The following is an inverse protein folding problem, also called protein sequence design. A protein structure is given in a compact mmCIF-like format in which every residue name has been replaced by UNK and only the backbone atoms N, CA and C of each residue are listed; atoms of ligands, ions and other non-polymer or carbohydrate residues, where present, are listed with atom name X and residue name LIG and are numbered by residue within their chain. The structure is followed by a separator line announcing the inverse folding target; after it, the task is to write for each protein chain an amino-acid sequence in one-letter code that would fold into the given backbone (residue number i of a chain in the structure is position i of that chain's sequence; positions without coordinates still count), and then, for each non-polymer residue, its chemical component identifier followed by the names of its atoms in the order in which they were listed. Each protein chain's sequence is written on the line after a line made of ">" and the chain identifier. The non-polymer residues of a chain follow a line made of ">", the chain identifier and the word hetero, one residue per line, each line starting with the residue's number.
data_IF_187167930653
#
_entry.id   IF_187167930653
#
_cell.length_a   1.000
_cell.length_b   1.000
_cell.length_c   1.000
_cell.angle_alpha   90.00
_cell.angle_beta   90.00
_cell.angle_gamma   90.00
#
_symmetry.space_group_name_H-M   'P 1'
#
loop_
_entity.id
_entity.type
_entity.pdbx_description
1 polymer ?
#
# COMPACT_ATOMS: atom_id res chain seq x y z
N UNK A 1 13.09 -0.37 13.85
CA UNK A 1 12.18 0.80 13.26
C UNK A 1 10.70 0.86 13.54
N UNK A 2 9.89 1.71 13.76
CA UNK A 2 8.57 1.79 13.86
C UNK A 2 7.84 1.33 12.69
N UNK A 3 7.01 0.42 12.47
CA UNK A 3 6.07 0.16 11.45
C UNK A 3 5.15 1.52 11.37
N UNK A 4 4.75 1.81 10.33
CA UNK A 4 3.44 3.08 9.92
C UNK A 4 2.74 2.38 9.45
N UNK A 5 1.69 2.85 9.32
CA UNK A 5 0.57 2.84 8.80
C UNK A 5 -0.16 4.14 7.46
N UNK A 6 -0.24 3.77 6.69
CA UNK A 6 0.03 4.84 5.67
C UNK A 6 -1.61 4.73 4.98
N UNK A 7 -2.73 5.30 5.33
CA UNK A 7 -4.26 5.67 4.83
C UNK A 7 -4.01 6.13 3.23
N UNK A 8 -4.07 5.69 2.46
CA UNK A 8 -4.23 5.95 0.79
C UNK A 8 -5.43 5.65 -0.03
N UNK A 9 -5.87 6.67 -1.06
CA UNK A 9 -7.30 6.30 -1.71
C UNK A 9 -6.74 5.18 -2.74
N UNK A 10 -7.31 4.25 -3.09
CA UNK A 10 -7.63 3.62 -4.17
C UNK A 10 -8.81 3.21 -5.41
N UNK A 11 -9.47 3.45 -6.83
CA UNK A 11 -10.32 3.34 -7.10
C UNK A 11 -10.57 2.24 -7.63
N UNK A 12 -12.14 1.48 -7.55
CA UNK A 12 -12.52 0.22 -6.95
C UNK A 12 -12.11 -0.87 -8.02
N UNK A 13 -11.51 -0.81 -9.48
CA UNK A 13 -10.93 -1.65 -9.99
C UNK A 13 -9.65 -2.16 -9.23
N UNK A 14 -9.21 -1.45 -9.19
CA UNK A 14 -7.83 -1.31 -8.57
C UNK A 14 -7.48 -2.60 -6.88
N UNK A 15 -8.30 -1.62 -5.98
CA UNK A 15 -8.88 -2.13 -5.26
C UNK A 15 -9.10 -3.96 -5.10
N UNK A 16 -10.17 -4.06 -6.06
CA UNK A 16 -10.85 -5.67 -6.25
C UNK A 16 -9.56 -6.76 -7.01
N UNK A 17 -8.78 -5.94 -7.71
CA UNK A 17 -7.37 -6.35 -8.08
C UNK A 17 -6.26 -7.04 -6.39
N UNK A 18 -5.96 -5.93 -5.93
CA UNK A 18 -5.27 -6.32 -4.57
C UNK A 18 -6.36 -7.21 -3.58
N UNK A 19 -7.19 -7.14 -3.45
CA UNK A 19 -8.63 -8.18 -2.40
C UNK A 19 -8.17 -9.41 -3.23
N UNK A 20 -8.33 -9.34 -4.45
CA UNK A 20 -8.08 -10.94 -5.35
C UNK A 20 -7.03 -11.53 -5.57
N UNK A 21 -5.76 -10.58 -5.21
CA UNK A 21 -4.65 -10.63 -4.87
C UNK A 21 -3.72 -10.79 -6.37
N UNK A 22 -4.27 -10.19 -7.40
CA UNK A 22 -3.23 -10.27 -8.63
C UNK A 22 -2.62 -8.94 -8.58
N UNK A 23 -3.21 -7.55 -8.08
CA UNK A 23 -2.58 -6.67 -8.15
C UNK A 23 -1.29 -6.72 -6.75
N UNK A 24 -0.05 -6.70 -7.04
CA UNK A 24 0.68 -6.90 -6.03
C UNK A 24 1.80 -5.61 -5.74
N UNK A 25 1.37 -4.58 -6.47
CA UNK A 25 2.35 -3.24 -6.72
C UNK A 25 1.80 -2.29 -6.86
N UNK A 26 2.13 -1.06 -6.06
CA UNK A 26 1.14 0.71 -6.06
C UNK A 26 2.52 1.27 -6.90
N UNK A 27 2.02 2.14 -7.74
CA UNK A 27 2.93 3.56 -8.15
C UNK A 27 2.39 4.74 -6.89
N UNK A 28 3.51 5.45 -5.95
CA UNK A 28 2.77 6.49 -5.75
C UNK A 28 3.80 7.69 -5.53
N UNK A 29 3.17 8.81 -5.55
CA UNK A 29 4.59 9.94 -5.29
C UNK A 29 4.90 9.50 -3.81
N UNK A 30 6.10 9.37 -3.34
CA UNK A 30 6.77 9.19 -2.79
C UNK A 30 7.14 10.49 -1.08
N UNK A 31 5.45 10.76 -0.92
CA UNK A 31 5.65 12.21 0.09
C UNK A 31 5.45 11.78 1.49
N UNK A 32 5.92 10.75 1.72
CA UNK A 32 5.11 9.62 2.70
C UNK A 32 6.48 8.85 3.30
N UNK A 33 7.83 9.19 2.81
CA UNK A 33 8.63 8.41 2.75
C UNK A 33 8.21 6.97 2.97
N UNK A 34 7.98 6.13 2.25
CA UNK A 34 7.39 4.76 2.40
C UNK A 34 8.39 4.06 2.68
N UNK A 35 8.61 2.96 3.52
CA UNK A 35 9.59 1.85 4.01
C UNK A 35 8.89 0.49 3.82
N UNK A 36 10.04 -0.26 3.76
CA UNK A 36 9.63 -1.84 3.59
C UNK A 36 9.28 -1.95 5.11
N UNK A 37 8.40 -2.77 5.31
CA UNK A 37 7.13 -2.91 6.35
C UNK A 37 6.04 -2.26 7.32
N UNK A 38 6.16 -0.98 6.29
CA UNK A 38 4.55 -0.35 6.76
C UNK A 38 4.00 -0.90 5.95
N UNK A 39 2.52 -0.37 6.36
CA UNK A 39 1.15 -0.76 6.16
C UNK A 39 0.62 0.08 5.44
N UNK A 40 -0.41 -0.11 4.21
CA UNK A 40 -1.07 0.43 3.46
C UNK A 40 -2.02 0.24 3.90
N UNK A 41 -3.06 1.01 4.27
CA UNK A 41 -4.89 0.79 4.34
C UNK A 41 -5.23 1.48 2.90
N UNK A 42 -5.75 1.05 2.10
CA UNK A 42 -6.73 0.85 0.91
C UNK A 42 -7.44 1.12 1.15
N UNK A 43 -8.21 2.62 0.66
CA UNK A 43 -9.45 2.74 0.87
C UNK A 43 -10.04 3.25 -0.30
N UNK A 44 -11.39 2.35 -0.87
CA UNK A 44 -11.85 2.25 -1.90
C UNK A 44 -12.70 3.95 -2.09
N UNK A 45 -12.15 5.03 -3.00
CA UNK A 45 -13.28 5.85 -3.66
C UNK A 45 -13.59 5.59 -4.56
N UNK A 46 -14.99 5.80 -4.89
CA UNK A 46 -15.63 6.48 -6.45
C UNK A 46 -16.47 7.51 -6.05
N UNK A 47 -15.75 8.18 -7.47
CA UNK A 47 -16.96 9.27 -7.37
C UNK A 47 -16.55 10.32 -6.16
N UNK A 48 -15.59 10.37 -6.17
CA UNK A 48 -14.78 11.62 -5.03
C UNK A 48 -15.14 11.47 -3.63
N UNK A 49 -16.32 10.16 -3.60
CA UNK A 49 -16.60 9.24 -2.12
C UNK A 49 -15.89 8.38 -1.82
N UNK A 50 -15.15 8.61 -0.25
CA UNK A 50 -14.95 6.66 0.37
C UNK A 50 -16.64 6.16 0.52
N UNK A 51 -15.80 4.59 -0.19
CA UNK A 51 -16.99 4.24 -0.18
C UNK A 51 -17.39 2.97 1.13
N UNK A 52 -16.45 2.97 2.23
CA UNK A 52 -16.28 2.53 3.24
C UNK A 52 -14.86 1.27 3.16
N UNK A 53 -15.11 0.52 1.88
CA UNK A 53 -14.34 -0.24 1.46
C UNK A 53 -12.72 -0.23 1.90
N UNK A 54 -12.47 -1.04 2.82
CA UNK A 54 -10.93 -1.02 3.09
C UNK A 54 -10.22 -2.34 3.00
N UNK A 55 -8.74 -2.07 2.46
CA UNK A 55 -7.81 -3.08 2.82
C UNK A 55 -6.38 -2.99 2.88
N UNK A 56 -6.13 -3.74 4.15
CA UNK A 56 -4.32 -3.47 4.40
C UNK A 56 -3.77 -4.39 3.48
N UNK A 57 -2.37 -4.01 3.04
CA UNK A 57 -1.49 -4.89 2.39
C UNK A 57 -0.02 -4.01 3.30
N UNK A 58 0.76 -4.87 3.28
CA UNK A 58 2.52 -4.81 3.37
C UNK A 58 3.28 -4.43 2.53
N UNK A 59 3.98 -2.98 2.72
CA UNK A 59 5.08 -3.20 1.58
C UNK A 59 6.36 -3.89 2.02
N UNK A 60 6.44 -4.89 0.65
CA UNK A 60 7.49 -5.67 1.03
C UNK A 60 8.81 -5.08 0.42
N UNK A 61 8.34 -4.43 -0.74
CA UNK A 61 9.94 -3.76 -1.34
C UNK A 61 9.36 -2.63 -2.02
N UNK A 62 10.69 -1.64 -1.66
CA UNK A 62 10.54 -0.18 -3.11
C UNK A 62 11.63 -0.13 -4.06
N UNK A 63 10.91 0.16 -4.46
CA UNK A 63 11.48 1.18 -5.55
C UNK A 63 11.47 2.29 -6.32
N UNK A 64 12.19 3.06 -5.93
CA UNK A 64 12.76 4.23 -6.69
C UNK A 64 12.02 4.61 -8.09
N UNK A 65 11.53 5.02 -8.59
CA UNK A 65 11.54 4.93 -10.17
C UNK A 65 12.22 5.86 -10.53
N UNK A 66 12.94 7.42 -9.81
CA UNK A 66 14.04 8.06 -10.48
C UNK A 66 15.37 6.93 -10.44
N UNK A 67 15.81 6.08 -10.04
CA UNK A 67 16.87 5.12 -9.98
C UNK A 67 16.91 4.46 -11.61
N UNK A 68 15.55 4.26 -11.74
CA UNK A 68 15.08 3.66 -13.37
C UNK A 68 14.92 4.39 -14.44
N UNK A 69 14.52 5.64 -14.73
CA UNK A 69 14.08 6.14 -15.53
C UNK A 69 13.96 7.37 -14.90
N UNK A 70 14.34 8.79 -16.16
CA UNK A 70 14.58 9.82 -15.71
C UNK A 70 13.44 10.89 -15.90
N UNK A 71 12.50 11.15 -14.58
CA UNK A 71 11.18 11.58 -14.31
C UNK A 71 10.96 12.49 -13.35
N UNK A 72 10.26 13.68 -13.77
CA UNK A 72 10.27 14.72 -12.83
C UNK A 72 9.23 14.20 -11.67
N UNK A 73 9.75 14.86 -10.52
CA UNK A 73 9.25 14.47 -9.09
C UNK A 73 9.60 13.01 -8.60
N UNK A 74 9.45 12.73 -6.84
CA UNK A 74 9.78 11.58 -6.51
C UNK A 74 8.62 10.53 -6.77
N UNK A 75 9.07 9.48 -7.10
CA UNK A 75 8.10 8.53 -7.36
C UNK A 75 8.74 7.17 -7.15
N UNK A 76 7.62 6.35 -6.36
CA UNK A 76 8.26 4.98 -6.13
C UNK A 76 7.38 3.94 -6.33
N UNK A 77 7.51 3.07 -6.61
CA UNK A 77 6.76 1.49 -6.86
C UNK A 77 6.59 1.08 -5.39
N UNK A 78 5.78 0.18 -4.78
CA UNK A 78 5.80 -0.62 -4.01
C UNK A 78 5.44 -1.85 -4.03
N UNK A 79 6.03 -2.54 -3.88
CA UNK A 79 5.54 -4.11 -3.99
C UNK A 79 5.15 -4.92 -2.77
N UNK A 80 3.94 -5.08 -2.60
CA UNK A 80 2.64 -4.86 -1.41
C UNK A 80 2.37 -6.56 -1.57
N UNK A 81 2.13 -7.10 0.04
CA UNK A 81 1.86 -8.25 0.17
C UNK A 81 0.32 -7.78 0.91
N UNK A 82 -1.08 -8.33 -0.08
CA UNK A 82 -2.51 -8.22 0.47
C UNK A 82 -2.25 -8.81 1.89
N UNK A 83 -3.02 -8.36 3.32
CA UNK A 83 -3.47 -9.38 4.04
C UNK A 83 -4.79 -9.09 4.47
N UNK A 84 -5.18 -10.74 4.83
CA UNK A 84 -6.61 -10.43 4.83
C UNK A 84 -6.74 -9.82 6.51
N UNK A 85 -8.14 -9.82 7.24
CA UNK A 85 -8.73 -8.95 8.23
C UNK A 85 -7.87 -9.28 9.58
N UNK A 86 -7.68 -11.13 9.38
CA UNK A 86 -7.06 -11.73 10.82
C UNK A 86 -5.33 -11.75 10.83
N UNK A 87 -4.77 -11.34 9.32
CA UNK A 87 -3.23 -11.29 8.99
C UNK A 87 -3.27 -9.40 9.45
N UNK A 88 -3.83 -8.75 9.17
CA UNK A 88 -3.76 -7.26 9.23
C UNK A 88 -3.49 -7.17 11.09
N UNK A 89 -4.68 -7.84 11.62
CA UNK A 89 -5.06 -7.42 12.96
C UNK A 89 -3.53 -8.06 13.45
N UNK A 90 -3.14 -9.33 13.41
CA UNK A 90 -1.32 -10.17 13.98
C UNK A 90 -0.53 -9.01 13.41
N UNK A 91 -0.49 -8.45 12.51
CA UNK A 91 0.81 -8.19 12.26
C UNK A 91 0.59 -6.55 12.69
N UNK A 92 -0.71 -5.69 12.48
CA UNK A 92 -0.14 -4.60 13.77
C UNK A 92 0.06 -4.80 15.49
N UNK A 93 -0.77 -5.85 15.81
CA UNK A 93 -0.26 -6.64 17.44
C UNK A 93 1.28 -6.57 17.19
N UNK A 94 1.77 -7.30 16.44
CA UNK A 94 3.15 -8.20 16.47
C UNK A 94 4.01 -6.54 15.99
N UNK A 95 3.53 -5.79 15.88
CA UNK A 95 4.35 -4.60 15.53
C UNK A 95 5.15 -4.89 14.01
N UNK A 96 4.66 -5.55 13.14
CA UNK A 96 5.51 -5.76 12.32
C UNK A 96 6.46 -7.37 11.88
N UNK A 97 6.40 -8.27 12.94
CA UNK A 97 6.95 -9.46 13.38
C UNK A 97 6.16 -10.22 13.01
N UNK A 98 5.98 -10.36 11.79
CA UNK A 98 5.36 -11.91 10.80
C UNK A 98 6.23 -12.55 10.11
#
# INVERSE_FOLDING_TARGET
>A
MTMRIHQIKIAPKYFNAVVAGSKKAELRKDDRGYKVGDVLSLCEWKHGSYTGREWAAVITHTLPINEVVAVEGQWVILSIRSLTPLEALSYVISGGAI
#
